data_IF_481624767726
#
_entry.id   IF_481624767726
#
_cell.length_a   1.000
_cell.length_b   1.000
_cell.length_c   1.000
_cell.angle_alpha   90.00
_cell.angle_beta   90.00
_cell.angle_gamma   90.00
#
_symmetry.space_group_name_H-M   'P 1'
#
loop_
_entity.id
_entity.type
_entity.pdbx_description
1 polymer ?
#
# COMPACT_ATOMS: atom_id res chain seq x y z
N UNK A 1 16.61 45.23 -2.19
CA UNK A 1 15.89 44.83 -2.40
C UNK A 1 16.34 43.25 -2.58
N UNK A 2 16.88 42.26 -1.77
CA UNK A 2 17.57 40.40 -1.82
C UNK A 2 16.56 39.89 -2.32
N UNK A 3 16.40 39.58 -3.28
CA UNK A 3 15.75 38.33 -3.63
C UNK A 3 16.14 37.12 -3.27
N UNK A 4 16.05 36.45 -2.27
CA UNK A 4 16.46 34.99 -1.94
C UNK A 4 15.79 34.12 -2.73
N UNK A 5 15.69 34.05 -3.39
CA UNK A 5 14.90 32.60 -4.56
C UNK A 5 15.87 31.08 -3.94
N UNK A 6 15.17 30.25 -3.40
CA UNK A 6 15.53 29.51 -3.19
C UNK A 6 15.73 28.20 -4.62
N UNK A 7 17.00 27.56 -4.48
CA UNK A 7 17.14 26.76 -5.49
C UNK A 7 15.95 26.10 -5.95
N UNK A 8 15.37 26.02 -6.62
CA UNK A 8 14.54 24.73 -7.57
C UNK A 8 14.58 23.57 -7.83
N UNK A 9 14.18 22.73 -6.62
CA UNK A 9 14.42 21.23 -6.60
C UNK A 9 13.99 20.24 -7.89
N UNK A 10 14.47 20.00 -9.21
CA UNK A 10 14.18 19.16 -10.23
C UNK A 10 14.60 17.94 -9.78
N UNK A 11 13.89 16.74 -9.94
CA UNK A 11 14.11 15.47 -9.75
C UNK A 11 14.54 15.02 -11.46
N UNK A 12 15.48 14.07 -11.32
CA UNK A 12 15.89 13.62 -12.40
C UNK A 12 15.68 12.39 -12.11
N UNK A 13 14.46 11.44 -13.20
CA UNK A 13 14.43 10.21 -12.73
C UNK A 13 16.02 9.34 -13.22
N UNK A 14 16.02 9.19 -12.08
CA UNK A 14 17.18 8.51 -12.13
C UNK A 14 17.40 6.95 -13.31
N UNK A 15 18.33 7.19 -14.41
CA UNK A 15 18.56 7.06 -15.91
C UNK A 15 18.63 5.02 -15.56
N UNK A 16 18.72 4.79 -13.78
CA UNK A 16 19.01 3.48 -13.51
C UNK A 16 17.23 2.51 -13.11
N UNK A 17 16.44 3.33 -13.34
CA UNK A 17 15.03 2.84 -12.76
C UNK A 17 14.65 2.05 -14.27
N UNK A 18 14.53 3.26 -15.01
CA UNK A 18 14.57 2.76 -16.68
C UNK A 18 14.76 1.66 -17.02
N UNK A 19 16.47 1.51 -17.01
CA UNK A 19 17.23 0.05 -17.35
C UNK A 19 16.85 -1.09 -15.74
N UNK A 20 16.29 -0.43 -15.11
CA UNK A 20 15.89 -1.88 -14.40
C UNK A 20 14.50 -2.53 -14.51
N UNK A 21 13.57 -1.51 -15.31
CA UNK A 21 11.88 -1.76 -15.58
C UNK A 21 12.31 -2.80 -16.71
N UNK A 22 13.05 -1.84 -18.32
CA UNK A 22 13.21 -2.53 -19.06
C UNK A 22 14.06 -4.12 -18.37
N UNK A 23 15.00 -4.53 -17.87
CA UNK A 23 15.23 -5.41 -17.52
C UNK A 23 14.33 -6.60 -16.99
N UNK A 24 12.97 -6.26 -15.99
CA UNK A 24 12.49 -6.70 -15.43
C UNK A 24 10.97 -7.57 -16.65
N UNK A 25 11.25 -6.52 -17.72
CA UNK A 25 9.85 -6.73 -19.19
C UNK A 25 10.64 -7.71 -19.36
N UNK A 26 11.84 -7.13 -19.68
CA UNK A 26 12.60 -8.43 -20.96
C UNK A 26 12.82 -10.15 -20.18
N UNK A 27 12.94 -9.91 -18.77
CA UNK A 27 12.97 -11.11 -18.00
C UNK A 27 11.61 -11.89 -18.11
N UNK A 28 10.39 -11.14 -17.95
CA UNK A 28 9.32 -12.10 -17.90
C UNK A 28 8.60 -12.02 -19.22
N UNK A 29 8.85 -11.28 -20.19
CA UNK A 29 8.74 -12.22 -21.89
C UNK A 29 9.59 -12.83 -21.78
N UNK A 30 11.06 -12.98 -21.90
CA UNK A 30 11.50 -14.35 -21.63
C UNK A 30 11.20 -15.62 -20.90
N UNK A 31 10.75 -15.19 -19.86
CA UNK A 31 10.21 -16.89 -18.64
C UNK A 31 8.62 -17.29 -19.75
N UNK A 32 7.66 -15.98 -20.28
CA UNK A 32 6.69 -16.03 -20.92
C UNK A 32 6.96 -17.38 -21.97
N UNK A 33 8.00 -16.77 -22.97
CA UNK A 33 8.57 -17.77 -24.35
C UNK A 33 8.52 -19.09 -23.79
N UNK A 34 9.90 -18.74 -22.30
CA UNK A 34 9.83 -20.63 -22.06
C UNK A 34 9.02 -21.40 -21.56
N UNK A 35 7.88 -20.64 -20.84
CA UNK A 35 6.73 -21.31 -20.77
C UNK A 35 6.25 -22.10 -22.05
N UNK A 36 6.02 -20.76 -23.35
CA UNK A 36 5.43 -21.47 -24.53
C UNK A 36 5.99 -22.18 -25.01
N UNK A 37 7.01 -22.43 -24.94
CA UNK A 37 8.49 -23.54 -25.55
C UNK A 37 7.96 -24.63 -24.62
N UNK A 38 7.56 -24.97 -23.45
CA UNK A 38 7.19 -25.86 -23.04
C UNK A 38 6.16 -26.37 -22.83
N UNK A 39 4.76 -25.33 -22.93
CA UNK A 39 3.32 -26.07 -22.89
C UNK A 39 3.29 -26.60 -24.99
N UNK A 40 4.28 -26.13 -25.75
CA UNK A 40 4.11 -26.99 -27.15
C UNK A 40 5.09 -28.77 -26.72
N UNK A 41 5.81 -28.70 -25.58
CA UNK A 41 6.55 -30.39 -25.82
C UNK A 41 5.18 -30.81 -25.52
N UNK A 42 6.11 -32.26 -25.84
CA UNK A 42 4.62 -33.07 -25.67
C UNK A 42 4.61 -34.05 -23.87
N UNK A 43 5.09 -33.29 -23.05
CA UNK A 43 4.44 -32.92 -21.34
C UNK A 43 4.31 -32.17 -20.72
N UNK A 44 3.41 -30.69 -21.94
CA UNK A 44 2.97 -29.22 -22.19
C UNK A 44 1.10 -29.70 -21.24
N UNK A 45 0.86 -29.04 -20.59
CA UNK A 45 -0.21 -28.54 -19.38
C UNK A 45 -0.60 -27.60 -19.74
N UNK A 46 -2.18 -26.83 -19.53
CA UNK A 46 -2.88 -25.56 -19.97
C UNK A 46 -2.47 -24.91 -18.61
N UNK A 47 -1.66 -25.39 -17.78
CA UNK A 47 -1.18 -24.38 -16.76
C UNK A 47 0.64 -23.26 -17.44
N UNK A 48 1.36 -24.05 -17.90
CA UNK A 48 1.91 -23.62 -18.76
C UNK A 48 1.31 -22.86 -19.67
N UNK A 49 0.23 -22.82 -20.49
CA UNK A 49 -0.34 -21.50 -21.06
C UNK A 49 -0.56 -20.40 -20.71
N UNK A 50 -1.25 -20.89 -19.18
CA UNK A 50 -1.81 -20.00 -18.47
C UNK A 50 -0.44 -19.06 -18.14
N UNK A 51 0.96 -19.58 -17.53
CA UNK A 51 1.87 -18.83 -16.79
C UNK A 51 2.29 -18.20 -18.21
N UNK A 52 2.73 -18.97 -19.26
CA UNK A 52 2.85 -18.31 -20.93
C UNK A 52 2.13 -16.68 -20.98
N UNK A 53 0.67 -16.78 -20.81
CA UNK A 53 -0.18 -15.22 -20.77
C UNK A 53 0.39 -14.38 -19.24
N UNK A 54 0.35 -15.08 -18.38
CA UNK A 54 0.33 -14.65 -16.52
C UNK A 54 2.02 -13.34 -16.85
N UNK A 55 3.24 -14.01 -17.47
CA UNK A 55 4.08 -13.09 -17.58
C UNK A 55 4.18 -12.16 -18.40
N UNK A 56 3.65 -11.83 -19.24
CA UNK A 56 3.34 -10.57 -20.18
C UNK A 56 2.42 -9.92 -19.04
N UNK A 57 1.56 -10.09 -18.49
CA UNK A 57 0.79 -9.38 -17.75
C UNK A 57 1.00 -8.70 -16.86
N UNK A 58 2.30 -9.41 -16.32
CA UNK A 58 2.78 -8.76 -15.28
C UNK A 58 3.84 -7.61 -15.88
N UNK A 59 4.67 -8.12 -16.95
CA UNK A 59 5.39 -7.48 -17.84
C UNK A 59 4.65 -5.63 -17.81
N UNK A 60 3.04 -5.61 -18.41
CA UNK A 60 2.71 -4.48 -18.34
C UNK A 60 2.28 -3.81 -17.23
N UNK A 61 1.91 -4.74 -16.04
CA UNK A 61 1.76 -4.23 -14.98
C UNK A 61 3.05 -3.83 -14.36
N UNK A 62 4.25 -3.41 -14.27
CA UNK A 62 5.20 -3.35 -13.75
C UNK A 62 5.43 -2.15 -14.64
N UNK A 63 5.15 -1.52 -15.78
CA UNK A 63 5.27 -0.79 -16.49
C UNK A 63 4.13 0.40 -16.13
N UNK A 64 3.23 -0.20 -15.75
CA UNK A 64 1.77 0.62 -15.22
C UNK A 64 2.57 1.17 -14.11
N UNK A 65 2.37 0.81 -13.10
CA UNK A 65 2.96 0.87 -11.83
C UNK A 65 4.17 2.05 -12.01
N UNK A 66 4.96 2.02 -12.39
CA UNK A 66 6.03 2.73 -12.48
C UNK A 66 5.92 4.08 -13.31
N UNK A 67 4.82 4.10 -14.15
CA UNK A 67 4.47 5.10 -14.78
C UNK A 67 3.29 5.78 -13.92
N UNK A 68 2.41 5.80 -12.96
CA UNK A 68 1.40 5.77 -12.06
C UNK A 68 2.51 6.19 -10.72
N UNK A 69 3.37 5.74 -10.44
CA UNK A 69 4.18 5.83 -9.54
C UNK A 69 4.68 7.33 -9.63
N UNK A 70 5.35 7.72 -10.84
CA UNK A 70 6.28 8.72 -11.77
C UNK A 70 5.36 9.96 -11.68
N UNK A 71 4.00 9.16 -12.14
CA UNK A 71 3.22 10.81 -12.03
C UNK A 71 2.88 11.34 -10.69
N UNK A 72 2.74 10.45 -9.54
CA UNK A 72 2.44 10.57 -8.20
C UNK A 72 3.46 11.52 -7.57
N UNK A 73 4.89 11.31 -7.98
CA UNK A 73 6.00 11.49 -7.57
C UNK A 73 5.85 12.93 -8.27
N UNK A 74 5.67 13.22 -10.09
CA UNK A 74 5.76 14.54 -10.24
C UNK A 74 4.99 15.33 -9.66
N UNK A 75 3.67 14.91 -9.25
CA UNK A 75 2.25 15.98 -9.02
C UNK A 75 2.78 16.25 -7.25
N UNK A 76 3.68 15.44 -6.58
CA UNK A 76 3.80 15.77 -5.34
C UNK A 76 5.26 16.87 -5.16
N UNK A 77 5.97 16.87 -6.50
CA UNK A 77 7.14 17.54 -6.25
C UNK A 77 6.95 19.04 -6.63
N UNK A 78 5.60 19.19 -7.84
CA UNK A 78 5.30 20.20 -8.21
C UNK A 78 4.54 21.19 -7.42
N UNK A 79 3.62 20.33 -6.34
CA UNK A 79 2.97 20.92 -5.24
C UNK A 79 4.06 21.22 -4.17
N UNK A 80 5.29 20.48 -4.27
CA UNK A 80 6.38 21.15 -3.04
C UNK A 80 7.13 22.59 -3.22
N UNK A 81 7.26 22.81 -4.83
CA UNK A 81 7.85 23.69 -5.13
C UNK A 81 7.12 24.59 -5.38
N UNK A 82 5.48 24.40 -5.45
CA UNK A 82 4.70 25.98 -5.56
C UNK A 82 4.70 26.12 -4.29
N UNK A 83 4.53 25.72 -3.27
CA UNK A 83 4.58 25.71 -1.51
C UNK A 83 5.75 26.62 -1.30
N UNK A 84 6.91 26.47 -1.80
CA UNK A 84 7.64 26.69 -1.69
C UNK A 84 8.36 28.57 -2.06
N UNK A 85 7.42 28.41 -3.65
CA UNK A 85 7.34 29.26 -3.99
C UNK A 85 6.30 30.60 -3.04
N UNK A 86 5.47 29.94 -2.69
CA UNK A 86 4.70 31.04 -1.64
C UNK A 86 4.90 31.41 -0.26
N UNK A 87 6.35 30.96 -0.71
CA UNK A 87 7.03 30.93 0.79
C UNK A 87 6.01 30.48 2.45
N UNK A 88 5.39 29.46 1.97
CA UNK A 88 5.08 28.55 2.84
C UNK A 88 5.89 26.95 3.38
N UNK A 89 6.27 26.41 4.61
CA UNK A 89 6.25 25.27 4.99
C UNK A 89 6.10 24.52 3.56
N UNK A 90 6.47 23.54 2.98
CA UNK A 90 6.18 22.30 2.48
C UNK A 90 5.52 21.44 3.10
N UNK A 91 4.14 21.34 2.97
CA UNK A 91 3.02 20.95 3.68
C UNK A 91 3.47 19.38 3.92
N UNK A 92 3.96 19.01 4.87
CA UNK A 92 4.45 17.87 5.25
C UNK A 92 3.30 16.86 5.25
N UNK A 93 3.64 15.22 4.06
CA UNK A 93 2.13 15.03 3.88
C UNK A 93 1.07 14.43 5.40
N UNK A 94 0.54 15.00 5.76
CA UNK A 94 -0.20 14.70 6.31
C UNK A 94 -1.11 14.33 5.37
N UNK A 95 -1.87 13.10 5.63
CA UNK A 95 -2.90 12.76 5.05
C UNK A 95 -3.99 13.22 5.01
N UNK A 96 -4.32 14.95 4.65
CA UNK A 96 -5.47 15.34 4.71
C UNK A 96 -6.05 14.91 3.30
N UNK A 97 -7.48 13.83 3.41
CA UNK A 97 -8.14 13.67 2.65
C UNK A 97 -8.88 14.59 2.11
N UNK A 98 -8.54 15.04 1.26
CA UNK A 98 -8.80 16.32 0.04
C UNK A 98 -10.05 15.90 -0.34
N UNK A 99 -10.30 14.37 -0.29
CA UNK A 99 -12.11 13.85 -0.28
C UNK A 99 -13.02 14.19 0.70
N UNK A 100 -12.33 14.67 1.73
CA UNK A 100 -13.37 14.35 2.77
C UNK A 100 -13.98 16.08 3.08
N UNK A 101 -13.96 16.86 2.13
CA UNK A 101 -14.22 18.31 2.03
C UNK A 101 -15.87 18.21 0.89
N UNK A 102 -15.74 17.16 0.58
CA UNK A 102 -17.42 16.70 -0.50
C UNK A 102 -17.91 15.72 -0.13
N UNK A 103 -19.22 16.02 0.79
CA UNK A 103 -19.95 15.16 1.14
C UNK A 103 -19.82 13.56 1.76
N UNK A 104 -19.25 13.82 2.99
CA UNK A 104 -19.88 13.35 4.22
C UNK A 104 -20.49 14.18 5.46
N UNK A 105 -21.70 14.71 4.85
CA UNK A 105 -22.38 14.78 5.89
C UNK A 105 -22.65 13.65 6.67
N UNK A 106 -21.34 13.01 7.90
CA UNK A 106 -21.37 12.37 8.67
C UNK A 106 -23.07 12.20 8.89
N UNK A 107 -24.02 11.42 8.97
CA UNK A 107 -25.27 10.89 8.79
C UNK A 107 -25.14 10.67 10.57
N UNK A 108 -25.27 11.78 11.49
CA UNK A 108 -24.79 11.20 13.02
C UNK A 108 -26.48 10.12 13.18
N UNK A 109 -25.52 9.26 13.63
CA UNK A 109 -26.61 8.41 14.15
C UNK A 109 -27.03 8.42 15.28
N UNK A 110 -28.55 8.32 15.07
CA UNK A 110 -29.78 8.91 16.36
C UNK A 110 -28.85 8.04 17.34
N UNK A 111 -29.10 9.20 18.42
CA UNK A 111 -28.32 8.55 19.98
C UNK A 111 -29.54 7.59 20.41
N UNK A 112 -30.76 7.09 20.07
CA UNK A 112 -31.96 6.49 20.67
C UNK A 112 -31.70 5.02 19.67
N UNK A 113 -30.70 5.25 18.90
CA UNK A 113 -30.65 3.85 17.87
C UNK A 113 -29.42 2.85 18.56
N UNK A 114 -28.48 2.92 19.19
CA UNK A 114 -28.00 2.28 19.84
C UNK A 114 -28.88 1.93 21.34
N UNK A 115 -28.16 0.47 21.54
CA UNK A 115 -29.34 -0.03 23.15
C UNK A 115 -28.13 0.62 23.74
N UNK A 116 -29.28 0.82 24.96
CA UNK A 116 -28.02 1.25 26.46
C UNK A 116 -27.35 0.57 26.76
N UNK A 117 -26.08 0.97 27.27
CA UNK A 117 -24.86 0.14 27.54
C UNK A 117 -24.89 -0.50 28.61
N UNK A 118 -24.39 -1.65 29.22
CA UNK A 118 -24.68 -2.18 30.03
C UNK A 118 -23.94 -1.61 31.33
N UNK A 119 -24.37 -1.31 32.81
CA UNK A 119 -23.33 -0.31 33.36
C UNK A 119 -23.15 -1.81 34.15
N UNK A 120 -22.44 -2.70 34.19
CA UNK A 120 -21.60 -3.80 34.80
C UNK A 120 -20.48 -2.97 35.94
N UNK A 121 -21.06 -3.06 36.96
CA UNK A 121 -19.81 -2.71 37.70
C UNK A 121 -18.49 -3.39 37.81
N UNK A 122 -17.32 -2.84 38.20
CA UNK A 122 -15.79 -3.63 38.09
C UNK A 122 -15.88 -4.85 38.87
N UNK A 123 -16.48 -4.78 40.15
CA UNK A 123 -16.27 -6.04 41.04
C UNK A 123 -17.12 -7.31 40.57
N UNK A 124 -18.35 -6.90 40.11
CA UNK A 124 -19.29 -8.12 39.43
C UNK A 124 -18.45 -8.19 37.59
N UNK A 125 -18.19 -7.71 37.05
CA UNK A 125 -17.30 -8.30 36.05
C UNK A 125 -16.28 -9.17 36.20
N UNK A 126 -15.24 -8.71 37.19
CA UNK A 126 -13.93 -9.51 38.23
C UNK A 126 -14.58 -10.85 38.37
N UNK A 127 -15.75 -10.93 39.28
CA UNK A 127 -16.00 -11.59 39.48
C UNK A 127 -16.64 -12.97 38.72
N UNK A 128 -17.49 -12.50 37.23
CA UNK A 128 -17.57 -13.34 36.26
C UNK A 128 -16.46 -13.90 35.60
N UNK A 129 -15.70 -13.22 35.56
CA UNK A 129 -14.24 -13.72 34.81
C UNK A 129 -12.87 -14.06 34.89
N UNK A 130 -13.62 -14.44 36.21
CA UNK A 130 -12.34 -15.26 37.02
C UNK A 130 -11.60 -16.25 36.61
N UNK A 131 -10.24 -16.26 35.93
CA UNK A 131 -9.34 -16.86 35.12
C UNK A 131 -9.34 -17.68 35.84
N UNK A 132 -10.04 -19.34 36.04
CA UNK A 132 -9.37 -20.34 36.34
C UNK A 132 -7.67 -20.47 36.43
N UNK A 133 -6.92 -20.30 37.01
CA UNK A 133 -5.73 -21.08 37.17
C UNK A 133 -5.48 -22.46 36.91
N UNK A 134 -5.59 -23.58 36.52
CA UNK A 134 -5.09 -24.91 36.58
C UNK A 134 -3.62 -24.89 36.66
N UNK A 135 -3.82 -24.47 37.98
CA UNK A 135 -2.62 -25.46 38.70
C UNK A 135 -1.67 -26.64 38.38
N UNK A 136 -1.09 -26.90 37.12
CA UNK A 136 -0.51 -27.94 37.37
C UNK A 136 0.11 -28.78 38.40
N UNK A 137 0.20 -30.31 39.04
CA UNK A 137 0.44 -30.51 39.76
C UNK A 137 1.64 -30.80 39.46
N UNK A 138 2.90 -30.05 40.10
CA UNK A 138 4.39 -30.47 40.06
C UNK A 138 4.64 -31.88 41.06
N UNK A 139 4.80 -32.82 40.26
CA UNK A 139 5.76 -33.97 40.34
C UNK A 139 6.02 -34.30 41.70
N UNK A 140 4.82 -35.48 42.00
CA UNK A 140 5.81 -36.59 43.39
C UNK A 140 6.67 -37.56 41.58
N UNK A 141 7.71 -37.41 42.42
CA UNK A 141 8.96 -38.73 42.19
C UNK A 141 9.75 -38.54 43.65
N UNK A 142 9.72 -39.45 44.56
CA UNK A 142 10.27 -39.82 45.68
C UNK A 142 10.28 -41.36 44.83
#
# INVERSE_FOLDING_TARGET
MSTNQAPRKKMKARWWHIVLIVFFVVLFLFLAYWQWTRFKSGSGTFQNLGYAFQWPLFAVFVVYAYRTAMRYENERIDAENEALEMGQEPAQYEATPKDAAQEQQVTKIDEDFLPPRPQVDVETFNAMNKQRRRRGTEEENL
#
